data_IF_418221996749
#
_entry.id   IF_418221996749
#
_cell.length_a   1.000
_cell.length_b   1.000
_cell.length_c   1.000
_cell.angle_alpha   90.00
_cell.angle_beta   90.00
_cell.angle_gamma   90.00
#
_symmetry.space_group_name_H-M   'P 1'
#
loop_
_entity.id
_entity.type
_entity.pdbx_description
1 polymer ?
#
# COMPACT_ATOMS: atom_id res chain seq x y z
N UNK A 1 35.02 1.63 -0.29
CA UNK A 1 33.71 2.35 -0.43
C UNK A 1 34.49 3.84 -0.73
N UNK A 2 34.18 4.21 -2.14
CA UNK A 2 34.89 4.99 -2.72
C UNK A 2 33.52 6.87 -2.78
N UNK A 3 34.62 7.83 -2.23
CA UNK A 3 33.53 8.70 -1.89
C UNK A 3 33.51 9.73 -3.11
N UNK A 4 32.33 9.68 -3.82
CA UNK A 4 32.38 10.66 -4.58
C UNK A 4 32.51 12.18 -4.04
N UNK A 5 33.41 12.79 -4.49
CA UNK A 5 33.81 14.13 -4.05
C UNK A 5 33.20 15.13 -5.26
N UNK A 6 31.96 15.10 -5.60
CA UNK A 6 31.16 16.15 -5.92
C UNK A 6 30.26 16.94 -5.08
N UNK A 7 29.93 18.13 -5.39
CA UNK A 7 28.70 18.42 -4.33
C UNK A 7 27.47 18.26 -4.69
N UNK A 8 27.34 17.13 -4.67
CA UNK A 8 25.74 16.28 -4.85
C UNK A 8 25.09 16.51 -3.29
N UNK A 9 24.01 17.88 -3.86
CA UNK A 9 22.80 17.98 -3.17
C UNK A 9 22.44 16.96 -1.98
N UNK A 10 23.24 16.80 -1.11
CA UNK A 10 22.19 15.72 -0.13
C UNK A 10 20.29 16.05 0.65
N UNK A 11 19.88 14.88 -0.29
CA UNK A 11 18.36 15.50 -0.09
C UNK A 11 17.52 14.97 1.45
N UNK A 12 17.20 15.41 1.64
CA UNK A 12 16.51 15.19 3.33
C UNK A 12 15.73 14.34 2.73
N UNK A 13 15.75 12.94 4.25
CA UNK A 13 14.25 12.36 4.07
C UNK A 13 13.18 12.77 4.39
N UNK A 14 11.93 12.40 3.57
CA UNK A 14 10.62 13.24 3.70
C UNK A 14 10.34 13.03 5.22
N UNK A 15 9.52 13.47 5.72
CA UNK A 15 8.68 13.05 7.75
C UNK A 15 8.46 11.66 7.62
N UNK A 16 7.80 11.51 6.67
CA UNK A 16 7.35 10.11 7.03
C UNK A 16 8.04 8.92 6.42
N UNK A 17 9.05 9.01 5.33
CA UNK A 17 10.56 8.36 5.27
C UNK A 17 11.16 7.97 6.48
N UNK A 18 11.39 9.14 7.32
CA UNK A 18 12.01 9.13 8.57
C UNK A 18 11.44 8.18 9.65
N UNK A 19 10.01 8.25 9.91
CA UNK A 19 9.62 7.25 10.88
C UNK A 19 9.34 5.82 10.54
N UNK A 20 9.01 5.64 8.90
CA UNK A 20 8.85 4.44 8.69
C UNK A 20 10.38 3.53 8.44
N UNK A 21 11.38 4.25 9.16
CA UNK A 21 13.12 3.88 9.34
C UNK A 21 13.57 3.28 10.20
N UNK A 22 12.44 3.42 11.45
CA UNK A 22 12.34 3.31 13.19
C UNK A 22 12.36 2.08 13.02
N UNK A 23 13.52 2.02 14.53
CA UNK A 23 13.35 0.86 15.19
C UNK A 23 11.75 0.34 15.52
N UNK A 24 11.02 0.93 15.51
CA UNK A 24 9.88 1.02 16.29
C UNK A 24 8.77 0.45 15.20
N UNK A 25 9.24 1.06 13.59
CA UNK A 25 8.36 0.43 12.48
C UNK A 25 9.08 0.67 11.31
N UNK A 26 9.00 -0.83 10.72
CA UNK A 26 9.55 -0.75 9.32
C UNK A 26 8.93 -1.32 8.28
N UNK A 27 8.29 -0.55 7.44
CA UNK A 27 7.27 -1.30 6.10
C UNK A 27 7.98 -1.11 4.99
N UNK A 28 7.64 -2.19 4.77
CA UNK A 28 8.06 -2.87 2.94
C UNK A 28 6.89 -2.92 1.89
N UNK A 29 6.96 -2.71 0.69
CA UNK A 29 6.08 -2.84 -0.42
C UNK A 29 6.59 -3.90 -1.30
N UNK A 30 6.03 -5.00 -1.31
CA UNK A 30 6.30 -6.21 -2.12
C UNK A 30 5.23 -5.86 -3.51
N UNK A 31 6.04 -5.12 -4.70
CA UNK A 31 5.35 -5.55 -6.17
C UNK A 31 5.43 -6.87 -6.75
N UNK A 32 4.35 -7.38 -7.14
CA UNK A 32 4.41 -9.05 -7.36
C UNK A 32 3.78 -8.73 -8.93
N UNK A 33 4.53 -9.57 -10.08
CA UNK A 33 4.48 -9.10 -11.45
C UNK A 33 4.25 -11.10 -11.43
N UNK A 34 3.06 -11.49 -12.05
CA UNK A 34 3.24 -12.59 -12.66
C UNK A 34 3.08 -12.57 -14.61
N UNK A 35 4.36 -13.33 -14.75
CA UNK A 35 4.61 -13.25 -16.27
C UNK A 35 3.58 -14.50 -16.44
N UNK A 36 2.97 -14.35 -18.34
CA UNK A 36 2.89 -15.09 -18.99
C UNK A 36 3.47 -16.48 -19.33
N UNK A 37 4.69 -15.70 -19.69
CA UNK A 37 5.65 -16.59 -20.38
C UNK A 37 6.81 -17.16 -19.05
N UNK A 38 7.38 -18.16 -19.26
CA UNK A 38 8.81 -18.07 -18.06
C UNK A 38 10.09 -16.84 -18.62
N UNK A 39 10.64 -16.26 -17.07
CA UNK A 39 11.25 -15.27 -17.18
C UNK A 39 12.43 -16.05 -17.58
N UNK A 40 13.12 -14.57 -19.11
CA UNK A 40 14.50 -14.78 -19.54
C UNK A 40 15.17 -13.72 -18.77
N UNK A 41 15.69 -13.41 -17.24
CA UNK A 41 16.46 -12.29 -16.96
C UNK A 41 17.46 -11.58 -17.41
N UNK A 42 17.85 -12.17 -19.12
CA UNK A 42 19.04 -11.46 -19.65
C UNK A 42 18.94 -10.21 -19.68
N UNK A 43 17.99 -9.41 -19.81
CA UNK A 43 17.48 -8.05 -19.80
C UNK A 43 17.20 -7.46 -17.85
N UNK A 44 17.19 -8.10 -17.08
CA UNK A 44 17.38 -7.36 -16.30
C UNK A 44 18.24 -6.76 -15.79
N UNK A 45 19.64 -6.57 -15.50
CA UNK A 45 20.66 -5.79 -15.50
C UNK A 45 20.57 -4.65 -16.09
N UNK A 46 20.33 -4.75 -17.65
CA UNK A 46 20.05 -3.40 -18.56
C UNK A 46 18.59 -2.85 -18.40
N UNK A 47 17.95 -3.56 -18.17
CA UNK A 47 16.35 -2.84 -17.03
C UNK A 47 16.52 -2.14 -16.51
N UNK A 48 17.53 -2.60 -15.39
CA UNK A 48 17.94 -1.95 -13.94
C UNK A 48 18.83 -0.76 -14.63
N UNK A 49 19.39 -0.94 -15.00
CA UNK A 49 20.42 0.55 -15.24
C UNK A 49 20.10 1.65 -15.96
N UNK A 50 18.92 1.45 -16.89
CA UNK A 50 18.57 2.08 -17.80
C UNK A 50 17.57 2.49 -17.78
N UNK A 51 16.67 1.82 -17.15
CA UNK A 51 14.71 2.14 -16.41
C UNK A 51 15.22 2.35 -15.21
N UNK A 52 15.06 1.69 -14.70
CA UNK A 52 14.69 1.61 -12.98
C UNK A 52 15.61 2.47 -12.51
N UNK A 53 16.78 2.33 -12.34
CA UNK A 53 17.79 3.44 -11.20
C UNK A 53 17.26 4.97 -11.45
N UNK A 54 17.49 5.49 -13.10
CA UNK A 54 17.01 6.75 -13.50
C UNK A 54 15.91 6.92 -12.80
N UNK A 55 14.87 6.30 -12.71
CA UNK A 55 13.55 6.85 -12.43
C UNK A 55 13.31 7.92 -11.12
N UNK A 56 14.72 7.34 -10.11
CA UNK A 56 14.50 8.59 -8.74
C UNK A 56 15.72 8.02 -8.87
N UNK A 57 16.72 9.59 -7.98
CA UNK A 57 17.88 8.96 -7.16
C UNK A 57 17.79 8.43 -5.81
N UNK A 58 16.61 8.19 -5.48
CA UNK A 58 16.35 7.28 -3.99
C UNK A 58 17.10 6.25 -4.28
N UNK A 59 16.30 5.51 -5.68
CA UNK A 59 17.10 4.03 -5.80
C UNK A 59 18.74 3.87 -6.04
N UNK A 60 19.11 4.70 -6.02
CA UNK A 60 21.09 4.92 -6.09
C UNK A 60 21.39 5.30 -5.26
N UNK A 61 20.50 5.83 -3.90
CA UNK A 61 20.73 6.03 -2.50
C UNK A 61 20.72 5.41 -1.41
N UNK A 62 21.39 5.53 -0.35
CA UNK A 62 21.74 4.71 1.00
C UNK A 62 21.13 6.01 2.06
N UNK A 63 20.49 5.67 3.24
CA UNK A 63 19.81 6.84 4.16
C UNK A 63 21.35 6.63 5.21
N UNK A 64 22.17 8.15 5.07
CA UNK A 64 22.51 8.33 6.35
C UNK A 64 22.42 8.86 7.67
N UNK A 65 22.68 9.82 8.28
CA UNK A 65 22.58 10.84 9.47
C UNK A 65 23.88 11.16 9.50
N UNK A 66 22.89 13.11 9.30
CA UNK A 66 23.88 14.08 9.58
C UNK A 66 24.35 14.15 10.87
N UNK A 67 24.94 15.40 11.34
CA UNK A 67 25.79 15.50 12.34
C UNK A 67 24.52 15.81 13.01
N UNK A 68 23.54 16.67 12.98
CA UNK A 68 22.62 16.85 14.02
C UNK A 68 21.59 15.70 14.30
N UNK A 69 21.78 14.33 13.29
CA UNK A 69 20.67 13.28 13.71
C UNK A 69 19.53 13.26 12.33
N UNK A 70 19.58 14.23 11.72
CA UNK A 70 18.73 14.54 10.45
C UNK A 70 19.07 12.95 9.49
N UNK A 71 18.12 12.33 9.12
CA UNK A 71 18.10 11.26 7.83
C UNK A 71 18.28 12.22 6.92
N UNK A 72 19.42 11.82 5.97
CA UNK A 72 19.34 12.30 4.64
C UNK A 72 19.84 11.45 3.10
N UNK A 73 19.31 11.41 1.71
CA UNK A 73 19.75 10.45 1.02
C UNK A 73 20.52 11.03 0.66
N UNK A 74 22.23 9.81 0.88
CA UNK A 74 23.40 9.96 -0.11
C UNK A 74 23.53 9.10 -0.91
N UNK A 75 24.18 9.21 -2.58
CA UNK A 75 23.58 8.87 -3.56
C UNK A 75 25.25 8.02 -3.54
N UNK A 76 25.09 6.57 -3.70
CA UNK A 76 25.98 5.59 -3.93
C UNK A 76 26.05 5.19 -5.56
N UNK A 77 27.24 4.18 -5.55
CA UNK A 77 27.16 3.04 -6.60
C UNK A 77 26.81 2.16 -6.56
N UNK A 78 25.82 1.69 -7.02
CA UNK A 78 24.89 0.40 -7.35
C UNK A 78 25.31 -0.95 -7.68
N UNK A 79 25.52 -1.67 -6.60
CA UNK A 79 26.05 -3.24 -7.31
C UNK A 79 25.20 -4.13 -7.72
N UNK A 80 24.44 -4.22 -8.97
CA UNK A 80 23.29 -4.52 -9.21
C UNK A 80 23.00 -6.31 -8.66
N UNK A 81 23.90 -6.82 -8.78
CA UNK A 81 24.62 -8.62 -8.14
C UNK A 81 23.64 -8.29 -6.44
N UNK A 82 23.78 -8.10 -5.57
CA UNK A 82 23.34 -7.47 -4.35
C UNK A 82 22.35 -7.52 -4.19
N UNK A 83 21.17 -6.45 -5.19
CA UNK A 83 20.37 -6.75 -5.23
C UNK A 83 18.92 -7.60 -5.78
N UNK A 84 19.95 -8.23 -6.94
CA UNK A 84 18.89 -9.77 -7.48
C UNK A 84 19.30 -10.49 -6.90
N UNK A 85 17.86 -11.36 -6.75
CA UNK A 85 17.55 -12.59 -6.17
C UNK A 85 17.45 -13.17 -6.72
N UNK A 86 17.76 -14.45 -7.10
CA UNK A 86 17.19 -15.61 -7.95
C UNK A 86 16.95 -16.95 -7.06
N UNK A 87 15.68 -16.37 -6.28
CA UNK A 87 15.74 -18.43 -5.55
C UNK A 87 15.69 -19.79 -6.56
N UNK A 88 16.41 -20.71 -5.81
CA UNK A 88 16.19 -21.83 -6.14
C UNK A 88 15.39 -22.67 -5.26
N UNK A 89 13.98 -23.46 -6.09
CA UNK A 89 13.46 -24.46 -4.91
C UNK A 89 13.73 -26.03 -5.53
N UNK A 90 13.07 -26.51 -4.79
CA UNK A 90 13.36 -27.80 -4.86
C UNK A 90 12.84 -27.80 -6.13
N UNK A 91 13.23 -29.49 -6.90
CA UNK A 91 12.64 -30.14 -8.03
C UNK A 91 11.37 -30.91 -7.83
N UNK A 92 10.79 -30.54 -8.44
CA UNK A 92 9.25 -30.99 -8.43
C UNK A 92 9.10 -32.18 -8.90
N UNK A 93 8.22 -33.30 -8.25
CA UNK A 93 8.45 -34.54 -8.43
C UNK A 93 7.85 -35.21 -10.15
N UNK A 94 7.41 -34.10 -11.02
CA UNK A 94 6.50 -34.21 -12.44
C UNK A 94 6.85 -33.05 -13.09
N UNK A 95 6.82 -33.15 -14.39
CA UNK A 95 6.94 -31.87 -15.22
C UNK A 95 6.42 -31.08 -15.15
N UNK A 96 5.02 -31.07 -14.51
CA UNK A 96 3.63 -30.36 -14.58
C UNK A 96 3.57 -29.77 -13.36
N UNK A 97 4.54 -29.62 -11.92
CA UNK A 97 4.29 -29.89 -10.57
C UNK A 97 4.42 -27.91 -10.76
N UNK A 98 3.41 -27.52 -9.77
CA UNK A 98 3.53 -25.98 -9.95
C UNK A 98 4.23 -25.88 -8.18
N UNK A 99 4.49 -24.57 -8.31
CA UNK A 99 5.27 -24.71 -6.94
C UNK A 99 4.41 -23.15 -6.12
N UNK A 100 2.99 -23.11 -6.28
CA UNK A 100 2.29 -22.12 -5.33
C UNK A 100 2.80 -22.21 -3.98
N UNK A 101 2.88 -23.16 -3.25
CA UNK A 101 2.85 -23.36 -1.90
C UNK A 101 4.89 -22.65 -1.47
N UNK A 102 5.70 -23.29 -2.41
CA UNK A 102 7.04 -22.59 -2.14
C UNK A 102 6.99 -21.00 -2.87
N UNK A 103 6.10 -20.44 -3.22
CA UNK A 103 6.04 -19.14 -3.69
C UNK A 103 5.76 -18.57 -2.11
N UNK A 104 4.67 -18.93 -1.98
CA UNK A 104 3.66 -18.22 -0.62
C UNK A 104 4.98 -18.60 0.51
N UNK A 105 5.71 -19.84 0.74
CA UNK A 105 6.80 -19.83 1.71
C UNK A 105 7.79 -18.98 1.65
N UNK A 106 7.98 -18.45 -0.03
CA UNK A 106 9.01 -17.72 -0.13
C UNK A 106 8.72 -16.13 0.36
N UNK A 107 7.60 -15.41 -0.41
CA UNK A 107 7.23 -14.77 -0.26
C UNK A 107 6.66 -13.97 1.44
N UNK A 108 6.81 -15.00 2.15
CA UNK A 108 6.22 -14.52 3.78
C UNK A 108 7.53 -14.61 4.06
N UNK A 109 8.62 -15.07 3.67
CA UNK A 109 9.84 -15.29 4.14
C UNK A 109 10.53 -13.70 3.86
N UNK A 110 10.18 -13.10 2.63
CA UNK A 110 11.07 -12.12 2.23
C UNK A 110 10.42 -10.74 2.69
N UNK A 111 9.12 -11.17 3.38
CA UNK A 111 8.07 -9.87 3.54
C UNK A 111 8.73 -9.91 5.11
N UNK A 112 9.00 -10.69 5.97
CA UNK A 112 9.51 -10.08 7.49
C UNK A 112 11.11 -9.76 7.04
N UNK A 113 12.00 -10.64 6.42
CA UNK A 113 13.42 -9.99 6.12
C UNK A 113 13.59 -8.72 6.12
N UNK A 114 14.75 -8.29 6.73
CA UNK A 114 15.25 -6.79 6.36
C UNK A 114 15.96 -6.17 5.88
N UNK A 115 15.70 -5.13 4.69
CA UNK A 115 16.58 -4.45 3.58
C UNK A 115 17.91 -3.98 4.74
N UNK A 116 18.72 -4.76 4.37
CA UNK A 116 20.16 -3.71 4.56
C UNK A 116 20.52 -2.27 4.61
N UNK A 117 20.73 -1.93 5.61
CA UNK A 117 21.07 0.01 5.81
C UNK A 117 21.91 0.49 4.66
N UNK A 118 23.29 -0.42 4.49
CA UNK A 118 24.26 0.06 3.56
C UNK A 118 24.26 -0.15 2.08
N UNK A 119 23.09 -0.09 1.51
CA UNK A 119 22.62 -0.36 0.26
C UNK A 119 21.19 0.52 0.09
N UNK A 120 21.31 0.33 -1.34
CA UNK A 120 19.74 1.10 -1.72
C UNK A 120 18.68 0.40 -1.00
N UNK A 121 17.30 1.09 -0.36
CA UNK A 121 16.46 0.27 0.41
C UNK A 121 15.36 -0.61 -1.01
N UNK A 122 15.76 -1.66 -1.80
CA UNK A 122 15.10 -2.62 -2.87
C UNK A 122 16.17 -3.40 -2.90
N UNK A 123 15.14 -4.58 -2.95
CA UNK A 123 15.33 -6.46 -4.13
C UNK A 123 14.78 -6.08 -4.79
N UNK A 124 15.03 -6.95 -6.23
CA UNK A 124 14.16 -7.80 -7.35
C UNK A 124 14.66 -9.09 -7.26
N UNK A 125 13.43 -9.85 -6.75
CA UNK A 125 13.66 -11.07 -6.33
C UNK A 125 13.00 -11.64 -7.72
N UNK A 126 13.39 -13.28 -8.69
CA UNK A 126 12.74 -13.73 -9.68
C UNK A 126 12.72 -15.03 -9.46
N UNK A 127 11.64 -15.40 -9.70
CA UNK A 127 11.07 -16.73 -8.96
C UNK A 127 11.11 -17.11 -10.76
N UNK A 128 11.41 -18.35 -11.39
CA UNK A 128 11.65 -19.59 -12.40
C UNK A 128 10.82 -19.88 -12.59
N UNK A 129 9.99 -19.94 -11.57
CA UNK A 129 8.79 -21.46 -11.38
C UNK A 129 7.06 -21.11 -11.94
N UNK A 130 6.63 -22.28 -12.72
CA UNK A 130 5.49 -21.93 -12.67
C UNK A 130 4.56 -22.33 -11.65
N UNK A 131 3.58 -21.22 -11.54
CA UNK A 131 2.18 -21.19 -10.52
C UNK A 131 0.87 -21.69 -11.24
N UNK A 132 -0.16 -21.82 -10.39
CA UNK A 132 -1.24 -21.79 -10.87
C UNK A 132 -1.81 -20.60 -12.03
N UNK A 133 -1.36 -19.38 -11.20
CA UNK A 133 -1.63 -18.07 -11.79
C UNK A 133 -0.40 -17.62 -13.23
N UNK A 134 1.07 -17.75 -12.69
CA UNK A 134 1.87 -17.49 -13.27
C UNK A 134 3.06 -18.77 -14.09
N UNK A 135 3.47 -18.02 -15.23
CA UNK A 135 5.23 -18.99 -15.63
C UNK A 135 5.96 -18.53 -15.00
N UNK A 136 6.03 -17.01 -14.77
CA UNK A 136 7.47 -16.78 -13.36
C UNK A 136 6.79 -15.44 -12.99
N UNK A 137 7.25 -15.23 -11.84
CA UNK A 137 6.96 -13.77 -10.78
C UNK A 137 8.13 -12.78 -10.52
N UNK A 138 7.61 -11.97 -11.03
CA UNK A 138 8.63 -10.99 -10.26
C UNK A 138 8.51 -10.25 -8.66
N UNK A 139 9.56 -10.03 -7.95
CA UNK A 139 9.22 -9.43 -6.75
C UNK A 139 9.52 -8.11 -6.64
N UNK A 140 9.29 -7.09 -6.69
CA UNK A 140 10.33 -5.46 -6.31
C UNK A 140 9.76 -6.07 -4.78
N UNK A 141 10.63 -5.95 -3.81
CA UNK A 141 10.53 -5.95 -2.45
C UNK A 141 11.48 -4.27 -1.99
N UNK A 142 10.61 -3.30 -1.88
CA UNK A 142 10.86 -1.59 -1.27
C UNK A 142 10.68 -1.16 -0.29
N UNK A 143 11.08 -0.56 0.03
CA UNK A 143 11.39 -0.08 1.65
C UNK A 143 10.34 0.94 1.43
N UNK A 144 9.66 1.34 2.52
CA UNK A 144 7.92 2.49 1.90
C UNK A 144 8.89 4.27 2.46
N UNK A 145 10.06 4.22 2.68
CA UNK A 145 10.96 5.33 2.72
C UNK A 145 10.94 5.91 1.34
N UNK A 146 11.11 4.90 0.43
CA UNK A 146 11.44 5.46 -0.93
C UNK A 146 10.50 6.42 -1.61
N UNK A 147 8.82 5.74 -1.59
CA UNK A 147 7.71 6.22 -2.04
C UNK A 147 6.69 6.00 -1.06
N UNK A 148 5.52 6.05 -1.22
CA UNK A 148 4.21 5.97 -1.10
C UNK A 148 4.05 4.91 -2.43
N UNK A 149 2.89 3.99 -2.30
CA UNK A 149 2.42 2.86 -3.35
C UNK A 149 1.97 4.13 -4.41
N UNK A 150 1.63 4.92 -4.14
CA UNK A 150 1.23 5.67 -5.68
C UNK A 150 2.61 5.87 -6.53
N UNK A 151 3.69 6.10 -5.68
CA UNK A 151 5.10 6.91 -6.17
C UNK A 151 5.63 5.78 -7.00
N UNK A 152 5.66 4.48 -6.00
CA UNK A 152 6.52 3.66 -6.56
C UNK A 152 5.87 2.33 -7.56
N UNK A 153 4.51 2.61 -7.40
CA UNK A 153 3.55 1.74 -8.93
C UNK A 153 3.68 2.84 -10.03
N UNK A 154 4.00 4.45 -10.11
CA UNK A 154 4.57 4.77 -11.16
C UNK A 154 5.77 4.54 -11.36
N UNK A 155 6.94 4.39 -10.54
CA UNK A 155 7.92 3.58 -10.97
C UNK A 155 8.11 2.47 -11.75
N UNK A 156 7.32 1.51 -11.28
CA UNK A 156 7.22 0.11 -11.45
C UNK A 156 6.50 -0.18 -12.93
N UNK A 157 5.42 0.96 -12.95
CA UNK A 157 4.75 0.85 -14.46
C UNK A 157 5.87 1.86 -15.36
N UNK A 158 6.59 2.54 -15.20
CA UNK A 158 7.58 3.45 -15.89
C UNK A 158 9.18 1.88 -16.27
N UNK A 159 8.94 1.23 -15.73
CA UNK A 159 9.78 -0.05 -16.56
C UNK A 159 8.81 -0.67 -16.98
N UNK A 160 7.60 -0.43 -17.19
CA UNK A 160 6.66 -1.58 -17.94
C UNK A 160 6.82 -0.51 -19.08
N UNK A 161 6.06 -1.51 -20.92
CA UNK A 161 5.47 -1.08 -21.65
C UNK A 161 3.86 -1.74 -22.10
N UNK A 162 3.32 -0.88 -22.76
CA UNK A 162 2.48 -2.01 -23.51
C UNK A 162 2.24 -3.61 -23.96
N UNK A 163 2.06 -4.42 -24.00
CA UNK A 163 2.24 -5.69 -24.41
C UNK A 163 1.93 -5.79 -26.30
N UNK A 164 0.55 -4.89 -26.22
CA UNK A 164 0.16 -5.01 -27.50
C UNK A 164 1.11 -3.99 -28.64
N UNK A 165 1.51 -2.67 -27.72
CA UNK A 165 2.32 -1.56 -28.76
C UNK A 165 3.39 -0.78 -27.89
N UNK A 166 4.15 -1.18 -28.08
CA UNK A 166 5.41 -0.62 -26.86
C UNK A 166 5.86 0.80 -27.60
N UNK A 167 5.33 1.73 -28.28
CA UNK A 167 5.62 2.93 -28.57
C UNK A 167 4.49 3.70 -28.04
N UNK A 168 3.22 2.89 -27.64
CA UNK A 168 2.27 3.86 -26.93
C UNK A 168 2.14 3.96 -25.39
N UNK A 169 2.08 5.27 -24.81
CA UNK A 169 1.80 4.85 -23.04
C UNK A 169 0.90 4.45 -22.40
N UNK A 170 0.70 3.57 -21.61
CA UNK A 170 -0.65 3.16 -20.57
C UNK A 170 -1.53 4.23 -20.39
N UNK A 171 -2.46 3.95 -20.30
CA UNK A 171 -3.70 4.96 -19.75
C UNK A 171 -4.21 4.14 -18.40
N UNK A 172 -4.47 5.25 -17.58
CA UNK A 172 -5.45 4.86 -16.34
C UNK A 172 -6.77 5.30 -16.81
N UNK A 173 -7.30 4.44 -15.49
CA UNK A 173 -9.07 5.09 -15.44
C UNK A 173 -9.14 6.62 -15.02
N UNK A 174 -9.73 7.17 -15.84
CA UNK A 174 -10.06 8.42 -15.37
C UNK A 174 -11.05 8.33 -14.21
N UNK A 175 -10.34 8.61 -13.12
CA UNK A 175 -11.58 9.18 -11.96
C UNK A 175 -12.24 10.66 -12.10
N UNK A 176 -13.41 10.91 -13.50
CA UNK A 176 -14.22 11.78 -12.66
C UNK A 176 -14.57 12.30 -11.67
N UNK A 177 -14.34 12.86 -10.48
CA UNK A 177 -14.37 13.78 -9.60
C UNK A 177 -15.41 14.53 -10.12
N UNK A 178 -16.86 14.37 -9.90
CA UNK A 178 -17.77 15.21 -9.54
C UNK A 178 -17.12 16.75 -9.48
N UNK A 179 -16.49 17.80 -10.61
CA UNK A 179 -16.35 19.11 -10.28
C UNK A 179 -17.62 19.40 -9.01
N UNK A 180 -16.80 19.65 -8.21
CA UNK A 180 -17.95 20.18 -7.14
C UNK A 180 -17.81 21.74 -7.24
N UNK A 181 -19.72 21.56 -8.22
CA UNK A 181 -19.43 22.86 -8.40
C UNK A 181 -19.87 24.24 -6.70
N UNK A 182 -18.83 25.09 -6.94
CA UNK A 182 -19.06 25.90 -5.61
C UNK A 182 -20.23 27.00 -6.37
N UNK A 183 -21.59 26.54 -5.72
CA UNK A 183 -22.38 26.84 -5.61
C UNK A 183 -22.79 28.18 -4.60
N UNK A 184 -23.23 29.10 -5.50
CA UNK A 184 -22.87 29.93 -4.56
C UNK A 184 -23.23 30.25 -3.35
N UNK A 185 -22.65 31.16 -2.44
CA UNK A 185 -21.89 31.93 -1.25
C UNK A 185 -23.47 32.34 -0.76
N UNK A 186 -24.49 31.71 -0.11
CA UNK A 186 -25.22 32.68 0.15
C UNK A 186 -26.09 31.66 1.55
N UNK A 187 -25.33 30.46 1.68
CA UNK A 187 -25.38 29.69 3.02
C UNK A 187 -24.66 28.70 3.84
N UNK A 188 -23.43 29.42 3.86
CA UNK A 188 -22.10 28.46 4.78
C UNK A 188 -22.46 28.97 5.83
N UNK A 189 -23.00 29.80 6.47
CA UNK A 189 -23.24 30.26 7.87
C UNK A 189 -23.72 28.95 8.88
N UNK A 190 -24.79 28.43 8.05
CA UNK A 190 -25.59 27.88 8.56
C UNK A 190 -24.95 26.50 9.02
N UNK A 191 -24.13 25.96 8.09
CA UNK A 191 -23.12 24.42 8.50
C UNK A 191 -22.25 24.41 8.69
N UNK A 192 -21.44 25.56 9.11
CA UNK A 192 -19.49 25.86 10.03
C UNK A 192 -20.09 25.10 11.78
N UNK A 193 -20.78 25.38 12.08
CA UNK A 193 -20.94 24.47 13.27
C UNK A 193 -21.02 23.26 13.64
N UNK A 194 -21.84 22.43 12.31
CA UNK A 194 -21.85 21.27 12.02
C UNK A 194 -20.39 20.82 11.34
N UNK A 195 -19.84 21.06 10.79
CA UNK A 195 -18.27 20.73 10.47
C UNK A 195 -17.10 20.82 11.69
N UNK A 196 -17.28 21.58 12.33
CA UNK A 196 -16.65 21.45 13.00
C UNK A 196 -17.27 20.43 14.07
N UNK A 197 -18.01 20.62 15.48
CA UNK A 197 -18.38 19.35 15.68
C UNK A 197 -17.62 17.67 14.99
N UNK A 198 -18.31 17.89 13.90
CA UNK A 198 -17.87 16.74 13.56
C UNK A 198 -16.73 16.49 13.15
N UNK A 199 -15.41 17.63 12.72
CA UNK A 199 -14.30 17.42 12.26
C UNK A 199 -13.64 17.31 13.71
N UNK A 200 -14.03 18.15 14.99
CA UNK A 200 -13.75 17.59 16.37
C UNK A 200 -13.64 16.03 16.63
N UNK A 201 -14.91 15.69 16.62
CA UNK A 201 -15.95 13.94 17.00
C UNK A 201 -14.55 13.25 15.91
N UNK A 202 -14.70 13.49 14.59
CA UNK A 202 -14.15 12.53 14.23
C UNK A 202 -12.26 12.11 14.37
N UNK A 203 -11.46 13.40 14.63
CA UNK A 203 -10.57 13.97 14.83
C UNK A 203 -9.92 13.08 16.22
N UNK A 204 -10.86 13.74 17.07
CA UNK A 204 -11.11 13.17 18.71
C UNK A 204 -11.03 11.75 18.78
N UNK A 205 -11.80 10.66 17.95
CA UNK A 205 -11.88 9.49 17.63
C UNK A 205 -11.11 9.23 17.38
N UNK A 206 -9.89 9.28 16.13
CA UNK A 206 -9.23 8.74 15.46
C UNK A 206 -7.76 8.71 16.76
N UNK A 207 -7.56 10.02 17.83
CA UNK A 207 -6.66 10.15 18.00
C UNK A 207 -6.92 9.48 19.59
N UNK A 208 -8.43 9.18 19.83
CA UNK A 208 -8.39 8.19 21.08
C UNK A 208 -8.18 6.57 20.25
N UNK A 209 -8.25 5.86 19.26
CA UNK A 209 -8.11 5.34 18.17
C UNK A 209 -6.72 4.72 18.48
N UNK A 210 -6.07 5.79 18.03
CA UNK A 210 -4.15 5.57 18.12
C UNK A 210 -4.02 5.34 19.07
N UNK A 211 -4.35 5.61 20.67
CA UNK A 211 -3.37 6.02 21.94
C UNK A 211 -4.10 5.29 22.63
N UNK A 212 -5.32 4.87 22.79
CA UNK A 212 -6.22 4.38 24.21
C UNK A 212 -7.01 2.94 24.00
N UNK A 213 -7.79 3.14 22.83
CA UNK A 213 -8.79 1.87 22.27
C UNK A 213 -8.32 1.04 21.12
N UNK A 214 -8.04 0.14 22.03
CA UNK A 214 -8.26 -0.67 20.78
C UNK A 214 -9.26 -2.02 20.04
N UNK A 215 -9.30 -2.30 19.26
CA UNK A 215 -10.27 -3.05 18.69
C UNK A 215 -10.46 -4.32 19.77
N UNK A 216 -11.44 -5.42 19.54
CA UNK A 216 -11.37 -6.48 20.15
C UNK A 216 -9.91 -7.59 18.80
N UNK A 217 -10.27 -8.36 20.61
CA UNK A 217 -9.31 -9.85 19.33
C UNK A 217 -10.16 -10.58 18.56
N UNK A 218 -9.79 -10.99 17.34
CA UNK A 218 -10.69 -11.54 16.57
C UNK A 218 -10.40 -12.49 15.52
N UNK A 219 -10.53 -12.94 14.75
CA UNK A 219 -9.49 -13.79 13.84
C UNK A 219 -8.60 -12.87 13.04
N UNK A 220 -9.35 -11.75 12.35
CA UNK A 220 -8.47 -10.73 11.66
C UNK A 220 -7.84 -9.36 12.17
N UNK A 221 -7.70 -9.91 13.89
CA UNK A 221 -6.58 -8.98 14.29
C UNK A 221 -6.89 -9.74 15.85
N UNK A 222 -5.18 -10.13 15.78
CA UNK A 222 -4.01 -10.89 16.96
C UNK A 222 -3.48 -10.57 17.32
N UNK A 223 -3.13 -10.54 18.97
CA UNK A 223 -1.89 -9.97 19.58
C UNK A 223 -0.99 -11.51 20.00
N UNK A 224 -0.10 -11.54 19.58
CA UNK A 224 0.77 -12.16 20.15
C UNK A 224 2.30 -11.54 19.86
N UNK A 225 3.53 -11.37 20.61
CA UNK A 225 4.29 -10.87 20.68
C UNK A 225 5.29 -11.97 20.71
N UNK A 226 4.95 -12.89 20.17
CA UNK A 226 6.61 -13.92 19.87
C UNK A 226 6.73 -13.53 18.06
N UNK A 227 7.91 -13.64 17.70
CA UNK A 227 8.70 -13.03 16.75
C UNK A 227 8.65 -14.52 15.71
N UNK A 228 9.02 -15.32 16.08
CA UNK A 228 9.91 -16.72 15.53
C UNK A 228 8.97 -17.46 14.57
N UNK A 229 7.97 -17.78 14.53
CA UNK A 229 6.90 -18.27 14.17
C UNK A 229 5.66 -17.53 13.41
N UNK A 230 6.03 -16.73 12.36
CA UNK A 230 5.41 -15.96 11.32
C UNK A 230 5.32 -16.24 10.19
N UNK A 231 3.82 -17.29 9.61
CA UNK A 231 3.61 -17.15 8.03
C UNK A 231 2.54 -15.88 7.87
N UNK A 232 3.24 -15.46 6.59
CA UNK A 232 2.23 -14.50 5.86
C UNK A 232 1.49 -15.23 4.68
N UNK A 233 0.33 -16.00 5.11
CA UNK A 233 -0.35 -16.27 3.93
C UNK A 233 -0.86 -15.35 2.99
N UNK A 234 -0.95 -15.17 1.70
CA UNK A 234 -0.94 -14.16 0.46
C UNK A 234 -1.92 -14.95 -0.51
N UNK A 235 -3.12 -14.13 -0.32
CA UNK A 235 -4.13 -14.53 -1.10
C UNK A 235 -5.09 -13.89 -1.79
N UNK A 236 -5.01 -13.37 -3.57
CA UNK A 236 -5.58 -12.89 -4.44
C UNK A 236 -6.81 -13.28 -4.44
N UNK A 237 -7.88 -12.24 -5.13
CA UNK A 237 -9.10 -12.35 -5.48
C UNK A 237 -9.44 -11.55 -6.33
N UNK A 238 -9.88 -11.92 -7.74
CA UNK A 238 -9.84 -10.99 -8.98
C UNK A 238 -11.67 -10.66 -8.52
N UNK A 239 -11.86 -9.56 -9.28
CA UNK A 239 -13.69 -9.14 -9.61
C UNK A 239 -13.55 -8.33 -10.88
N UNK A 240 -14.77 -8.55 -11.68
CA UNK A 240 -15.16 -7.75 -12.59
C UNK A 240 -14.91 -6.23 -12.50
N UNK A 241 -14.37 -5.41 -13.06
CA UNK A 241 -14.49 -4.72 -12.89
C UNK A 241 -15.52 -3.63 -13.26
N UNK A 242 -16.17 -4.55 -14.44
CA UNK A 242 -17.84 -3.65 -15.24
C UNK A 242 -18.87 -4.36 -13.99
N UNK A 243 -18.77 -5.36 -13.15
CA UNK A 243 -19.71 -5.60 -12.20
C UNK A 243 -19.38 -4.21 -10.98
N UNK A 244 -18.43 -3.80 -10.69
CA UNK A 244 -17.98 -2.94 -9.62
C UNK A 244 -18.60 -1.89 -9.88
N UNK A 245 -18.62 -1.07 -11.84
CA UNK A 245 -18.86 -0.31 -12.27
C UNK A 245 -20.34 -0.07 -12.36
N UNK A 246 -20.99 -1.20 -12.75
CA UNK A 246 -22.58 -1.14 -12.28
C UNK A 246 -23.10 -0.76 -10.85
N UNK A 247 -22.79 -1.55 -10.40
CA UNK A 247 -22.78 -1.30 -8.47
C UNK A 247 -22.64 0.08 -8.17
N UNK A 248 -21.63 0.43 -8.20
CA UNK A 248 -21.10 1.60 -8.60
C UNK A 248 -22.34 2.57 -9.06
N UNK A 249 -22.74 2.37 -10.12
CA UNK A 249 -23.73 3.61 -10.67
C UNK A 249 -25.22 3.30 -10.30
N UNK A 250 -25.51 1.78 -9.68
CA UNK A 250 -26.86 1.66 -8.92
C UNK A 250 -26.83 2.42 -7.90
N UNK A 251 -25.79 2.26 -7.22
CA UNK A 251 -26.02 3.09 -5.73
C UNK A 251 -25.34 4.55 -6.09
N UNK A 252 -25.18 5.25 -6.73
CA UNK A 252 -24.18 6.53 -6.76
C UNK A 252 -23.15 6.56 -6.07
N UNK A 253 -22.68 5.62 -6.00
CA UNK A 253 -21.29 6.05 -4.74
C UNK A 253 -19.53 5.94 -5.68
N UNK A 254 -18.99 6.12 -5.05
CA UNK A 254 -17.83 5.40 -5.55
C UNK A 254 -17.18 4.32 -6.02
N UNK A 255 -15.94 3.77 -6.52
CA UNK A 255 -15.71 2.69 -6.60
C UNK A 255 -14.57 1.91 -5.61
N UNK A 256 -14.17 2.97 -4.26
CA UNK A 256 -13.86 2.61 -3.37
C UNK A 256 -14.48 2.42 -2.40
N UNK A 257 -16.28 2.72 -2.29
CA UNK A 257 -17.03 2.36 -1.60
C UNK A 257 -17.27 1.22 -1.85
N UNK A 258 -17.85 0.77 -3.29
CA UNK A 258 -18.01 -0.77 -3.55
C UNK A 258 -16.99 -1.55 -3.19
N UNK A 259 -15.47 -1.31 -2.85
CA UNK A 259 -14.91 -2.28 -2.54
C UNK A 259 -14.34 -2.50 -1.43
N UNK A 260 -14.86 -1.30 -0.16
CA UNK A 260 -14.55 -1.17 1.03
C UNK A 260 -15.66 -2.06 1.50
N UNK A 261 -16.77 -2.07 0.81
CA UNK A 261 -18.02 -2.73 1.35
C UNK A 261 -18.50 -4.23 1.34
N UNK A 262 -17.59 -4.56 -0.09
CA UNK A 262 -17.65 -6.11 -0.35
C UNK A 262 -16.53 -6.60 0.56
N UNK A 263 -15.13 -5.98 0.89
CA UNK A 263 -13.81 -6.41 1.58
C UNK A 263 -15.22 -6.82 3.11
N UNK A 264 -15.83 -5.60 3.80
CA UNK A 264 -15.83 -5.90 5.21
C UNK A 264 -17.25 -6.38 5.65
N UNK A 265 -17.97 -7.08 4.25
CA UNK A 265 -19.05 -7.77 4.02
C UNK A 265 -18.32 -9.37 4.06
N UNK A 266 -17.29 -9.23 3.45
CA UNK A 266 -16.15 -10.93 3.17
C UNK A 266 -15.36 -10.91 4.79
N UNK A 267 -15.21 -10.18 5.03
CA UNK A 267 -14.59 -9.85 6.62
C UNK A 267 -15.36 -10.58 7.18
N UNK A 268 -16.68 -10.22 7.46
CA UNK A 268 -17.82 -10.58 8.82
C UNK A 268 -17.95 -11.37 8.43
N UNK A 269 -18.27 -12.06 7.08
CA UNK A 269 -18.57 -13.46 7.01
C UNK A 269 -17.66 -14.73 7.19
N UNK A 270 -16.32 -14.44 7.35
CA UNK A 270 -14.90 -14.83 7.69
C UNK A 270 -15.14 -14.79 9.30
N UNK A 271 -15.01 -14.16 9.76
CA UNK A 271 -14.67 -13.58 11.44
C UNK A 271 -16.17 -14.89 11.67
N UNK A 272 -17.79 -14.70 11.26
CA UNK A 272 -18.39 -15.70 11.17
C UNK A 272 -18.77 -17.48 11.66
N UNK A 273 -18.03 -17.92 10.36
CA UNK A 273 -17.18 -19.25 9.93
C UNK A 273 -16.21 -19.25 11.26
N UNK A 274 -15.49 -18.63 11.07
CA UNK A 274 -14.20 -18.81 12.25
C UNK A 274 -14.86 -19.10 13.68
N UNK A 275 -15.55 -17.83 13.89
CA UNK A 275 -16.35 -17.91 15.49
C UNK A 275 -17.72 -16.83 15.14
N UNK A 276 -18.77 -17.45 15.03
CA UNK A 276 -20.26 -16.99 15.26
C UNK A 276 -20.41 -15.54 16.10
N UNK A 277 -19.52 -14.99 17.32
CA UNK A 277 -19.58 -14.53 18.25
C UNK A 277 -18.70 -13.15 17.93
N UNK A 278 -17.80 -13.11 16.81
CA UNK A 278 -16.66 -12.25 16.49
C UNK A 278 -17.81 -11.39 15.15
N UNK A 279 -18.52 -12.22 14.44
CA UNK A 279 -18.99 -11.44 13.35
C UNK A 279 -19.80 -9.68 14.29
N UNK A 280 -20.03 -9.54 15.35
CA UNK A 280 -20.49 -8.96 15.96
C UNK A 280 -19.67 -7.60 17.03
N UNK A 281 -18.46 -7.98 16.99
CA UNK A 281 -17.21 -7.43 17.98
C UNK A 281 -16.75 -6.10 16.42
N UNK A 282 -16.36 -5.47 18.05
CA UNK A 282 -15.41 -3.84 17.17
C UNK A 282 -14.57 -4.26 16.40
N UNK A 283 -14.72 -3.80 15.23
CA UNK A 283 -13.43 -3.80 14.09
C UNK A 283 -13.41 -2.72 13.58
N UNK A 284 -12.15 -1.88 13.17
CA UNK A 284 -11.87 -0.82 12.45
C UNK A 284 -11.07 -1.12 11.64
N UNK A 285 -11.10 -0.70 10.28
CA UNK A 285 -10.38 -0.43 9.29
C UNK A 285 -9.81 0.50 8.91
N UNK A 286 -8.50 0.47 8.41
CA UNK A 286 -7.38 1.66 8.49
C UNK A 286 -7.55 1.64 6.86
N UNK A 287 -8.43 2.81 6.08
CA UNK A 287 -8.39 2.86 4.86
C UNK A 287 -7.38 3.99 4.14
N UNK A 288 -6.83 3.89 3.74
CA UNK A 288 -5.61 4.35 2.84
C UNK A 288 -5.87 5.34 1.72
N UNK A 289 -5.67 6.29 2.03
CA UNK A 289 -5.72 7.91 1.06
C UNK A 289 -4.79 8.64 0.49
N UNK A 290 -4.84 8.39 -1.01
CA UNK A 290 -3.64 9.43 -1.68
C UNK A 290 -4.17 10.68 -1.67
N UNK A 291 -3.04 11.81 -1.32
CA UNK A 291 -3.99 13.14 -0.84
C UNK A 291 -3.37 13.87 -1.48
N UNK A 292 -2.94 13.87 -2.53
CA UNK A 292 -2.06 14.28 -3.85
C UNK A 292 -3.74 14.90 -4.53
N UNK A 293 -3.60 16.55 -5.02
CA UNK A 293 -4.57 16.62 -5.31
C UNK A 293 -4.55 16.91 -6.78
N UNK A 294 -5.01 15.60 -7.38
CA UNK A 294 -4.14 15.59 -9.33
C UNK A 294 -5.72 15.27 -9.55
N UNK A 295 -5.92 15.25 -10.94
CA UNK A 295 -7.20 14.72 -11.91
C UNK A 295 -6.38 13.76 -12.39
N UNK A 296 -6.36 12.46 -11.96
CA UNK A 296 -6.17 11.60 -13.31
C UNK A 296 -4.56 11.03 -12.49
N UNK A 297 -3.85 10.63 -13.50
CA UNK A 297 -2.49 10.03 -13.17
C UNK A 297 -1.15 11.50 -13.55
N UNK A 298 -0.47 11.10 -12.59
CA UNK A 298 0.69 11.80 -12.99
C UNK A 298 1.73 10.68 -13.40
N UNK A 299 2.41 11.18 -14.22
CA UNK A 299 4.21 10.19 -14.74
C UNK A 299 5.17 10.30 -13.69
N UNK A 300 5.54 9.92 -13.50
CA UNK A 300 6.71 9.63 -12.77
C UNK A 300 7.45 11.39 -13.17
N UNK A 301 8.45 12.16 -13.99
CA UNK A 301 8.61 12.44 -14.77
C UNK A 301 7.93 13.91 -14.38
N UNK A 302 6.71 13.97 -14.14
CA UNK A 302 6.04 15.18 -13.44
C UNK A 302 6.12 15.36 -12.25
N UNK A 303 6.10 14.07 -11.41
CA UNK A 303 6.02 13.99 -9.58
C UNK A 303 7.80 14.60 -9.35
N UNK A 304 8.91 14.25 -10.01
CA UNK A 304 10.10 14.52 -9.71
C UNK A 304 10.37 16.08 -10.40
N UNK A 305 9.63 16.71 -11.50
CA UNK A 305 9.76 17.86 -11.70
C UNK A 305 9.24 19.06 -10.66
N UNK A 306 10.34 19.48 -10.01
CA UNK A 306 10.32 20.45 -8.53
C UNK A 306 9.90 21.58 -8.63
N UNK A 307 8.96 22.11 -10.06
CA UNK A 307 8.15 22.61 -9.97
C UNK A 307 6.69 22.82 -9.62
N UNK A 308 6.55 21.42 -9.03
CA UNK A 308 4.89 20.95 -9.18
C UNK A 308 4.99 20.32 -7.58
N UNK A 309 4.86 21.40 -6.38
CA UNK A 309 4.48 20.69 -5.17
C UNK A 309 3.68 19.87 -5.15
N UNK A 310 2.45 20.10 -5.87
CA UNK A 310 1.16 20.01 -5.07
C UNK A 310 1.32 18.10 -5.56
N UNK A 311 2.15 17.66 -6.46
CA UNK A 311 1.71 16.15 -6.71
C UNK A 311 3.73 15.73 -6.98
N UNK A 312 4.19 16.23 -5.82
CA UNK A 312 6.07 15.94 -5.82
C UNK A 312 6.36 14.04 -5.85
N UNK A 313 7.16 13.39 -5.94
CA UNK A 313 7.57 12.22 -5.08
C UNK A 313 7.69 11.66 -4.12
N UNK A 314 7.25 11.40 -3.44
CA UNK A 314 7.42 10.64 -1.96
C UNK A 314 6.41 10.22 -1.73
N UNK A 315 6.07 10.44 0.22
CA UNK A 315 5.05 9.88 1.01
C UNK A 315 3.82 11.02 0.69
N UNK A 316 3.19 10.54 0.31
CA UNK A 316 1.77 11.50 0.31
C UNK A 316 0.52 10.85 0.30
N UNK A 317 -0.16 9.90 1.56
CA UNK A 317 -1.10 9.74 1.76
C UNK A 317 -1.19 9.69 3.37
N UNK A 318 -2.51 9.73 3.34
CA UNK A 318 -3.28 9.46 4.61
C UNK A 318 -4.37 8.31 5.30
N UNK A 319 -4.83 8.02 6.05
CA UNK A 319 -5.57 7.10 6.76
C UNK A 319 -6.73 7.41 7.24
N UNK A 320 -7.70 6.62 7.22
CA UNK A 320 -9.13 6.81 7.75
C UNK A 320 -9.71 5.96 9.02
N UNK A 321 -9.53 5.70 10.03
CA UNK A 321 -10.23 4.93 10.83
C UNK A 321 -11.48 4.75 10.41
N UNK A 322 -12.04 3.75 9.99
CA UNK A 322 -13.38 3.29 8.83
C UNK A 322 -14.35 2.01 10.28
N UNK A 323 -15.21 2.36 10.70
CA UNK A 323 -15.29 0.94 11.33
C UNK A 323 -16.10 0.23 10.64
N UNK A 324 -16.23 -1.15 10.61
CA UNK A 324 -16.17 -2.34 10.06
C UNK A 324 -17.80 -2.75 10.17
N UNK A 325 -19.04 -2.51 9.77
CA UNK A 325 -20.18 -2.79 10.14
C UNK A 325 -20.30 -4.20 10.73
N UNK A 326 -20.81 -3.94 11.65
CA UNK A 326 -21.59 -5.43 12.35
C UNK A 326 -22.12 -6.22 11.29
N UNK A 327 -22.16 -7.84 11.52
CA UNK A 327 -22.80 -8.77 10.76
C UNK A 327 -24.36 -9.13 11.64
N UNK A 328 -25.53 -8.56 11.04
CA UNK A 328 -27.17 -9.13 11.48
C UNK A 328 -27.50 -9.56 10.23
N UNK A 329 -28.67 -10.74 10.79
CA UNK A 329 -29.44 -11.30 9.94
C UNK A 329 -30.13 -10.22 8.93
N UNK A 330 -30.59 -9.10 9.45
CA UNK A 330 -31.18 -8.18 8.18
C UNK A 330 -30.09 -8.11 6.97
N UNK A 331 -28.87 -7.58 7.73
CA UNK A 331 -27.56 -7.23 6.92
C UNK A 331 -26.92 -8.21 5.88
N UNK A 332 -26.83 -9.55 6.69
CA UNK A 332 -27.11 -11.07 5.69
C UNK A 332 -27.36 -10.99 4.71
N UNK A 333 -29.04 -10.61 4.48
CA UNK A 333 -29.84 -10.75 3.42
C UNK A 333 -29.88 -9.64 2.36
N UNK A 334 -29.27 -8.25 2.90
CA UNK A 334 -29.16 -7.03 2.33
C UNK A 334 -27.66 -6.68 2.18
N UNK A 335 -26.69 -7.03 1.49
CA UNK A 335 -25.31 -6.40 1.24
C UNK A 335 -24.85 -5.84 0.88
N UNK A 336 -25.96 -4.87 0.42
CA UNK A 336 -25.23 -3.35 0.41
C UNK A 336 -25.52 -2.78 0.92
N UNK A 337 -26.30 -3.00 2.34
CA UNK A 337 -25.85 -2.22 3.23
C UNK A 337 -24.58 -1.55 3.27
N UNK A 338 -23.60 -2.70 3.52
CA UNK A 338 -22.23 -2.59 3.73
C UNK A 338 -21.71 -1.43 3.10
N UNK A 339 -21.77 -1.32 1.52
CA UNK A 339 -21.69 -0.51 0.92
C UNK A 339 -22.24 1.02 1.32
N UNK A 340 -23.59 1.16 1.54
CA UNK A 340 -24.24 2.38 1.90
C UNK A 340 -23.31 2.51 3.45
N UNK A 341 -23.18 1.90 4.41
CA UNK A 341 -22.73 2.60 5.45
C UNK A 341 -21.36 2.57 5.29
N UNK A 342 -20.12 1.63 4.46
CA UNK A 342 -18.96 2.44 4.18
C UNK A 342 -18.70 3.39 3.22
N UNK A 343 -19.69 3.86 2.46
CA UNK A 343 -19.98 5.31 1.69
C UNK A 343 -20.02 6.24 2.61
N UNK A 344 -21.17 5.84 3.80
CA UNK A 344 -21.66 6.90 4.80
C UNK A 344 -20.37 7.45 5.28
N UNK A 345 -19.58 6.52 6.20
CA UNK A 345 -18.35 7.13 7.16
C UNK A 345 -17.23 7.67 6.09
N UNK A 346 -16.92 7.15 5.05
CA UNK A 346 -16.18 7.42 4.34
C UNK A 346 -16.52 8.98 3.83
N UNK A 347 -17.47 9.22 3.61
CA UNK A 347 -17.78 10.31 3.36
C UNK A 347 -17.83 11.50 4.03
N UNK A 348 -18.20 11.37 5.29
CA UNK A 348 -18.45 11.79 6.80
C UNK A 348 -17.06 12.08 7.13
N UNK A 349 -15.90 11.49 7.09
CA UNK A 349 -14.45 11.50 6.95
C UNK A 349 -13.71 12.34 6.23
N UNK A 350 -14.13 12.27 4.84
CA UNK A 350 -13.31 13.02 3.69
C UNK A 350 -14.02 14.39 4.05
N UNK A 351 -15.25 14.74 4.43
CA UNK A 351 -15.56 16.06 4.48
C UNK A 351 -14.86 16.64 5.74
N UNK A 352 -14.06 16.10 6.69
CA UNK A 352 -14.04 16.73 7.57
C UNK A 352 -12.34 17.32 7.84
N UNK A 353 -11.89 17.93 8.72
CA UNK A 353 -10.63 18.01 8.33
C UNK A 353 -9.83 17.25 9.52
N UNK A 354 -10.34 15.95 9.80
CA UNK A 354 -9.42 15.08 11.05
C UNK A 354 -8.32 14.43 10.02
N UNK A 355 -8.07 14.87 8.70
CA UNK A 355 -7.06 14.27 7.86
C UNK A 355 -6.36 14.84 7.99
N UNK A 356 -5.70 16.39 7.99
CA UNK A 356 -5.05 17.62 7.66
C UNK A 356 -5.00 17.62 9.02
N UNK A 357 -5.31 17.47 9.91
CA UNK A 357 -5.05 17.60 11.53
C UNK A 357 -4.03 16.62 12.07
N UNK A 358 -4.43 15.05 11.32
CA UNK A 358 -3.60 14.19 11.78
C UNK A 358 -2.14 14.32 11.01
N UNK A 359 -2.73 15.10 9.85
CA UNK A 359 -0.85 15.52 9.40
C UNK A 359 0.17 16.16 10.22
N UNK A 360 -0.79 17.39 10.68
CA UNK A 360 -0.06 18.36 11.67
C UNK A 360 0.60 17.59 12.91
N UNK A 361 -0.47 17.03 13.28
CA UNK A 361 0.01 16.06 14.68
C UNK A 361 1.42 15.23 14.28
N UNK A 362 0.93 14.02 13.56
CA UNK A 362 2.34 13.74 13.38
C UNK A 362 3.64 14.53 13.10
N UNK A 363 3.51 15.42 12.67
CA UNK A 363 4.91 16.41 12.30
C UNK A 363 5.06 17.32 13.57
N UNK A 364 4.16 17.35 14.10
CA UNK A 364 4.02 17.89 16.09
C UNK A 364 5.19 17.13 16.42
N UNK A 365 4.90 16.20 16.24
CA UNK A 365 5.07 14.76 17.43
C UNK A 365 6.37 14.42 16.97
N UNK A 366 7.05 14.75 15.42
CA UNK A 366 8.60 14.68 14.98
C UNK A 366 9.24 15.55 15.25
N UNK A 367 8.68 16.87 15.61
CA UNK A 367 9.07 18.06 15.27
C UNK A 367 9.99 18.17 16.74
N UNK A 368 8.79 17.70 17.92
CA UNK A 368 9.00 17.86 19.54
C UNK A 368 9.71 16.74 19.95
N UNK A 369 9.15 15.86 19.39
CA UNK A 369 9.92 14.23 19.94
C UNK A 369 10.69 13.19 19.33
N UNK A 370 10.97 14.10 18.49
CA UNK A 370 11.66 13.28 17.69
C UNK A 370 10.99 12.42 16.54
N UNK A 371 11.51 11.40 15.61
CA UNK A 371 11.21 10.88 13.92
C UNK A 371 10.09 9.34 14.90
N UNK A 372 10.86 8.58 16.25
CA UNK A 372 10.76 8.23 17.09
C UNK A 372 9.21 7.68 17.88
N UNK A 373 9.06 9.19 18.28
CA UNK A 373 7.71 8.84 19.03
C UNK A 373 6.98 9.04 17.46
N UNK A 374 6.75 10.17 16.46
CA UNK A 374 5.61 9.98 15.23
C UNK A 374 5.50 8.03 14.67
N UNK A 375 6.47 7.88 14.66
CA UNK A 375 6.76 5.96 14.46
C UNK A 375 6.20 5.10 15.41
N UNK A 376 5.95 5.85 16.62
CA UNK A 376 5.30 4.67 17.58
C UNK A 376 3.88 5.61 17.50
N UNK A 377 3.30 6.18 17.27
CA UNK A 377 2.18 6.50 17.31
C UNK A 377 2.01 6.24 16.02
N UNK A 378 2.42 5.73 14.79
CA UNK A 378 1.76 4.80 13.88
C UNK A 378 1.68 3.98 13.89
N UNK A 379 2.69 3.36 14.71
CA UNK A 379 2.37 1.51 14.91
C UNK A 379 1.45 1.44 15.71
N UNK A 380 1.29 2.54 17.02
CA UNK A 380 0.06 1.79 17.86
C UNK A 380 -1.07 2.29 16.83
N UNK A 381 -1.47 2.93 15.80
CA UNK A 381 -2.62 3.57 14.90
C UNK A 381 -2.94 1.98 14.31
N UNK A 382 -1.77 1.42 13.73
CA UNK A 382 -2.07 0.12 12.80
C UNK A 382 -1.90 -0.99 14.31
N UNK A 383 -1.71 -0.66 15.00
CA UNK A 383 -1.66 -2.32 15.54
C UNK A 383 -3.62 -2.22 16.74
N UNK A 384 -4.15 -1.17 17.01
CA UNK A 384 -5.03 -0.34 17.63
C UNK A 384 -6.49 -0.82 17.01
N UNK A 385 -5.98 -1.41 15.46
CA UNK A 385 -6.81 -1.42 13.89
C UNK A 385 -6.71 -2.68 14.11
N UNK A 386 -7.96 -3.03 13.70
CA UNK A 386 -8.31 -4.12 12.83
C UNK A 386 -7.43 -4.90 11.53
N UNK A 387 -7.56 -4.40 10.57
CA UNK A 387 -6.92 -4.30 9.05
C UNK A 387 -6.76 -3.07 8.56
N UNK A 388 -5.68 -2.97 7.75
CA UNK A 388 -5.68 -2.37 6.62
C UNK A 388 -6.15 -2.14 5.20
N UNK A 389 -6.67 -1.10 4.72
CA UNK A 389 -7.46 -1.26 3.09
C UNK A 389 -6.61 -0.40 2.27
N UNK A 390 -6.16 -0.48 0.88
CA UNK A 390 -5.46 0.27 0.26
C UNK A 390 -5.65 -0.38 -0.95
N UNK A 391 -6.16 1.05 -2.06
CA UNK A 391 -6.14 0.85 -3.09
C UNK A 391 -5.74 1.91 -4.12
N UNK A 392 -4.94 1.48 -5.32
CA UNK A 392 -4.08 1.94 -6.34
C UNK A 392 -4.55 1.62 -7.91
N UNK A 393 -4.58 2.55 -8.47
CA UNK A 393 -5.29 2.65 -9.46
C UNK A 393 -4.41 2.02 -10.75
N UNK A 394 -4.65 0.70 -11.63
CA UNK A 394 -3.44 0.56 -12.14
C UNK A 394 -3.82 0.59 -13.95
N UNK A 395 -3.42 0.28 -14.70
CA UNK A 395 -3.41 0.07 -16.48
C UNK A 395 -4.69 -0.20 -17.00
N UNK A 396 -5.20 0.05 -17.88
CA UNK A 396 -6.59 -0.44 -18.75
C UNK A 396 -5.65 -1.82 -19.98
N UNK A 397 -4.45 -1.31 -20.15
CA UNK A 397 -3.97 -2.48 -21.34
C UNK A 397 -2.88 -3.24 -20.73
N UNK A 398 -2.91 -4.45 -20.97
CA UNK A 398 -1.88 -5.14 -20.99
C UNK A 398 -0.35 -5.01 -20.85
N UNK A 399 0.60 -4.89 -19.46
CA UNK A 399 1.51 -4.49 -19.92
C UNK A 399 2.34 -5.16 -20.11
N UNK A 400 3.92 -5.21 -20.15
CA UNK A 400 4.87 -6.76 -20.67
C UNK A 400 5.75 -5.74 -19.74
N UNK A 401 7.08 -6.26 -18.48
CA UNK A 401 8.52 -5.95 -18.52
C UNK A 401 9.54 -6.83 -19.32
N UNK A 402 10.35 -6.43 -19.66
CA UNK A 402 11.48 -6.36 -21.13
C UNK A 402 10.97 -7.55 -22.04
N UNK A 403 9.43 -7.35 -22.95
CA UNK A 403 9.00 -8.31 -23.58
C UNK A 403 8.42 -9.66 -22.72
N UNK A 404 8.21 -9.34 -21.37
CA UNK A 404 7.03 -10.54 -20.71
C UNK A 404 5.97 -9.67 -20.79
N UNK A 405 4.77 -10.64 -21.21
CA UNK A 405 3.62 -10.12 -20.87
C UNK A 405 2.90 -10.46 -19.54
N UNK A 406 2.88 -8.93 -18.59
CA UNK A 406 1.91 -9.55 -17.55
C UNK A 406 0.98 -10.16 -17.51
N UNK A 407 0.42 -11.41 -16.37
CA UNK A 407 -0.90 -11.33 -16.55
C UNK A 407 -1.60 -11.09 -15.15
N UNK A 408 -0.87 -10.54 -14.18
CA UNK A 408 -1.31 -10.82 -12.48
C UNK A 408 -0.27 -9.32 -12.01
N UNK A 409 -0.90 -8.31 -11.56
CA UNK A 409 -0.40 -7.47 -10.72
C UNK A 409 -1.07 -6.99 -9.71
N UNK A 410 -0.12 -7.42 -8.27
CA UNK A 410 -0.67 -7.10 -7.19
C UNK A 410 0.70 -6.33 -6.46
N UNK A 411 -0.01 -5.79 -5.08
CA UNK A 411 1.37 -5.26 -3.87
C UNK A 411 0.67 -5.18 -2.43
N UNK A 412 1.41 -5.66 -2.00
CA UNK A 412 1.64 -6.29 -0.46
C UNK A 412 2.22 -5.57 0.51
N UNK A 413 1.44 -4.68 1.67
CA UNK A 413 2.03 -4.44 2.73
C UNK A 413 2.79 -5.03 3.64
N UNK A 414 4.25 -5.24 3.90
CA UNK A 414 5.01 -5.31 4.67
C UNK A 414 5.26 -5.45 6.14
N UNK A 415 5.33 -5.78 7.31
CA UNK A 415 6.64 -5.48 8.18
C UNK A 415 5.56 -4.22 9.07
N UNK A 416 4.21 -3.81 8.58
CA UNK A 416 3.68 -3.19 9.78
C UNK A 416 2.92 -4.45 10.99
N UNK A 417 2.96 -3.20 12.55
CA UNK A 417 2.45 -3.66 13.72
C UNK A 417 1.12 -4.93 13.74
N UNK A 418 0.40 -4.70 12.73
CA UNK A 418 -0.72 -5.32 12.57
C UNK A 418 -0.22 -7.37 11.96
N UNK A 419 1.10 -7.47 11.55
CA UNK A 419 1.29 -8.72 10.95
C UNK A 419 2.46 -9.24 12.16
N UNK A 420 2.06 -8.66 13.42
CA UNK A 420 3.23 -9.12 14.92
C UNK A 420 2.16 -10.17 15.45
N UNK A 421 1.62 -11.92 15.20
CA UNK A 421 1.05 -12.23 15.19
C UNK A 421 1.67 -14.00 14.88
N UNK A 422 1.67 -14.91 16.23
CA UNK A 422 1.90 -15.93 16.42
C UNK A 422 0.97 -16.75 17.10
N UNK A 423 0.41 -17.97 16.64
CA UNK A 423 -0.44 -19.11 17.16
C UNK A 423 -1.58 -18.81 17.41
N UNK A 424 -2.79 -18.96 16.55
CA UNK A 424 -3.32 -19.86 15.96
C UNK A 424 -4.63 -18.99 14.74
N UNK A 425 -3.93 -19.47 13.84
CA UNK A 425 -5.06 -19.72 12.38
C UNK A 425 -5.38 -18.25 12.23
N UNK A 426 -4.72 -17.16 12.58
CA UNK A 426 -4.70 -15.60 12.65
C UNK A 426 -4.41 -15.15 11.31
N UNK A 427 -5.28 -15.19 9.98
CA UNK A 427 -5.21 -14.56 8.69
C UNK A 427 -4.56 -12.81 8.68
N UNK A 428 -3.98 -12.15 9.04
CA UNK A 428 -3.98 -11.18 8.63
C UNK A 428 -4.40 -10.91 7.07
N UNK A 429 -5.63 -10.16 6.70
CA UNK A 429 -6.23 -10.43 5.76
C UNK A 429 -5.39 -8.84 4.99
N UNK A 430 -4.75 -8.77 4.15
CA UNK A 430 -4.03 -7.84 3.41
C UNK A 430 -4.66 -8.26 2.19
N UNK A 431 -6.06 -6.90 1.76
CA UNK A 431 -6.75 -7.31 0.83
C UNK A 431 -5.86 -6.38 -0.54
N UNK A 432 -4.76 -6.47 -1.06
CA UNK A 432 -4.10 -5.84 -1.91
C UNK A 432 -5.25 -6.27 -3.24
N UNK A 433 -5.96 -5.28 -3.87
CA UNK A 433 -7.01 -5.78 -5.04
C UNK A 433 -5.53 -5.49 -6.22
N UNK A 434 -5.77 -6.54 -6.98
CA UNK A 434 -5.54 -6.77 -8.25
C UNK A 434 -5.67 -5.87 -9.33
N UNK A 435 -4.74 -5.22 -9.48
CA UNK A 435 -5.05 -4.13 -10.37
C UNK A 435 -5.56 -5.00 -12.23
N UNK A 436 -6.89 -4.87 -12.68
CA UNK A 436 -7.24 -5.28 -13.71
C UNK A 436 -6.48 -4.81 -15.41
N UNK A 437 -5.52 -5.68 -15.43
CA UNK A 437 -5.14 -5.48 -16.99
C UNK A 437 -6.07 -6.30 -18.16
#
# INVERSE_FOLDING_TARGET
MERFDGEEIEEPVSPTGQYLTSSSLSVYILGVLETEVPIDDSQTVPLLQNLFLPINSRFSSIMIRDKNGEKKWEKVEVKLEDHIKVPTFPNGKSSNFLYDEYLDEYLSTIAVEHLPHNRPLWELHIIKYPTNNAKGTLVFKLHHALGDGFSLMGALLSCMQRADNTSLPFTLPSSLRPKASISNTKGVFKKLPSIFFQTISEFGWSFLKSNMIEDDQTPIRSCAEDFKTRQITISDVTFSLDLIKEVKSKLGVSINDVLAGVIFFGIRLYMQEINLKSSQTQSTALVLLNTRNIEGYKSVKEMINKTNSRSSWGNQYAFLHVPIPELSDSKYANPLEFIREAHMDMTKKKNSLATPLTGMLLDMLRKLRGPEAAARYLRNTLRNSSTTISNIIGPVEQMAVANHPIKGFYFMVAGSPEVDAANMGSQTLHVGFEVCL
#
